data_IF_156024769084
#
_entry.id   IF_156024769084
#
_cell.length_a   1.000
_cell.length_b   1.000
_cell.length_c   1.000
_cell.angle_alpha   90.00
_cell.angle_beta   90.00
_cell.angle_gamma   90.00
#
_symmetry.space_group_name_H-M   'P 1'
#
loop_
_entity.id
_entity.type
_entity.pdbx_description
1 polymer ?
#
# COMPACT_ATOMS: atom_id res chain seq x y z
N UNK A 1 -4.55 31.34 -9.43
CA UNK A 1 -2.82 30.55 -8.73
C UNK A 1 -2.44 31.68 -8.34
N UNK A 2 -1.86 31.49 -7.27
CA UNK A 2 -1.00 32.58 -6.17
C UNK A 2 0.61 32.46 -6.30
N UNK A 3 1.32 33.63 -6.96
CA UNK A 3 2.56 33.60 -7.68
C UNK A 3 3.54 33.36 -6.43
N UNK A 4 3.09 33.77 -5.26
CA UNK A 4 3.59 33.61 -4.12
C UNK A 4 4.25 32.34 -3.51
N UNK A 5 3.31 31.53 -4.38
CA UNK A 5 3.98 29.76 -4.12
C UNK A 5 4.86 29.38 -5.02
N UNK A 6 5.18 30.07 -6.31
CA UNK A 6 6.33 29.55 -6.84
C UNK A 6 7.61 29.43 -5.92
N UNK A 7 8.34 28.32 -6.25
CA UNK A 7 9.54 28.34 -5.75
C UNK A 7 10.86 28.31 -6.92
N UNK A 8 12.03 29.20 -7.05
CA UNK A 8 12.56 28.80 -8.13
C UNK A 8 13.54 27.61 -8.17
N UNK A 9 13.45 27.13 -9.77
CA UNK A 9 14.15 25.67 -9.58
C UNK A 9 15.49 25.84 -9.48
N UNK A 10 16.31 25.69 -8.38
CA UNK A 10 17.63 25.39 -8.19
C UNK A 10 18.65 24.80 -9.47
N UNK A 11 19.22 25.14 -10.34
CA UNK A 11 19.49 24.13 -11.64
C UNK A 11 20.85 23.38 -10.87
N UNK A 12 21.49 23.79 -9.71
CA UNK A 12 22.89 23.53 -8.74
C UNK A 12 22.61 22.14 -8.77
N UNK A 13 21.15 21.65 -7.81
CA UNK A 13 20.77 20.55 -7.38
C UNK A 13 20.83 19.60 -8.39
N UNK A 14 21.71 18.07 -7.98
CA UNK A 14 22.19 17.39 -8.62
C UNK A 14 22.13 16.26 -7.81
N UNK A 15 22.00 14.98 -8.68
CA UNK A 15 22.61 13.62 -7.99
C UNK A 15 23.29 13.09 -9.04
N UNK A 16 24.18 12.36 -8.17
CA UNK A 16 25.14 11.26 -9.18
C UNK A 16 24.33 10.01 -9.49
N UNK A 17 24.30 9.75 -10.56
CA UNK A 17 23.75 8.59 -11.12
C UNK A 17 23.72 7.27 -11.07
N UNK A 18 25.51 7.11 -10.37
CA UNK A 18 25.25 5.69 -9.38
C UNK A 18 25.11 5.79 -8.04
N UNK A 19 24.99 6.80 -7.39
CA UNK A 19 24.67 7.03 -6.26
C UNK A 19 22.88 7.43 -6.13
N UNK A 20 22.38 7.61 -7.08
CA UNK A 20 20.74 7.15 -7.43
C UNK A 20 20.43 5.98 -7.83
N UNK A 21 21.25 5.19 -8.74
CA UNK A 21 20.72 3.85 -8.57
C UNK A 21 21.47 2.95 -7.13
N UNK A 22 22.08 3.20 -6.82
CA UNK A 22 22.18 2.65 -5.11
C UNK A 22 20.97 2.68 -4.56
N UNK A 23 20.78 4.05 -4.51
CA UNK A 23 20.00 4.26 -3.51
C UNK A 23 18.00 3.82 -4.13
N UNK A 24 17.80 3.96 -5.29
CA UNK A 24 16.41 2.83 -5.34
C UNK A 24 16.73 1.39 -5.38
N UNK A 25 18.26 0.98 -5.49
CA UNK A 25 18.43 -0.46 -5.42
C UNK A 25 18.10 -1.09 -4.19
N UNK A 26 18.54 -0.31 -3.09
CA UNK A 26 18.46 -0.36 -1.36
C UNK A 26 16.99 -0.52 -1.07
N UNK A 27 16.30 -0.03 -1.83
CA UNK A 27 14.66 0.10 -1.61
C UNK A 27 14.15 -1.28 -1.12
N UNK A 28 13.49 -1.50 -0.32
CA UNK A 28 13.32 -2.97 0.37
C UNK A 28 11.56 -3.02 0.75
N UNK A 29 10.68 -3.79 0.79
CA UNK A 29 9.44 -3.94 1.60
C UNK A 29 10.19 -4.25 3.08
N UNK A 30 10.01 -3.20 3.64
CA UNK A 30 10.07 -3.41 5.65
C UNK A 30 8.80 -3.89 6.06
N UNK A 31 9.07 -5.14 6.70
CA UNK A 31 8.27 -5.58 7.52
C UNK A 31 8.15 -5.60 8.83
N UNK A 32 9.29 -4.92 9.54
CA UNK A 32 9.36 -5.10 10.91
C UNK A 32 9.94 -3.54 11.31
N UNK A 33 9.51 -3.22 12.85
CA UNK A 33 9.79 -1.57 12.57
C UNK A 33 9.93 -1.61 14.25
N UNK A 34 10.81 -0.50 14.50
CA UNK A 34 11.34 0.16 15.86
C UNK A 34 9.84 0.82 16.76
N UNK A 35 9.20 0.43 17.78
CA UNK A 35 8.42 0.87 18.67
C UNK A 35 8.47 2.27 18.47
N UNK A 36 8.52 3.17 17.50
CA UNK A 36 8.78 4.59 17.75
C UNK A 36 8.16 5.47 16.78
N UNK A 37 7.36 6.39 17.22
CA UNK A 37 6.31 7.38 16.78
C UNK A 37 7.12 7.76 15.48
N UNK A 38 6.69 8.41 14.35
CA UNK A 38 7.01 8.98 13.63
C UNK A 38 6.93 10.42 13.56
N UNK A 39 7.01 11.37 13.87
CA UNK A 39 7.21 12.70 13.88
C UNK A 39 6.20 13.59 12.73
N UNK A 40 5.68 14.18 13.48
CA UNK A 40 4.08 14.58 11.81
C UNK A 40 4.84 15.51 11.18
N UNK A 41 6.28 16.74 11.76
CA UNK A 41 7.09 17.34 10.46
C UNK A 41 6.98 16.25 9.34
N UNK A 42 7.83 15.17 9.71
CA UNK A 42 8.28 13.87 8.81
C UNK A 42 6.95 13.63 8.11
N UNK A 43 6.24 13.16 8.57
CA UNK A 43 5.03 12.72 7.52
C UNK A 43 4.34 14.09 6.88
N UNK A 44 4.18 15.12 6.61
CA UNK A 44 4.08 16.45 6.63
C UNK A 44 4.91 16.64 5.58
N UNK A 45 6.34 16.75 5.59
CA UNK A 45 7.14 16.26 4.29
C UNK A 45 7.27 15.47 3.44
N UNK A 46 6.94 13.97 3.68
CA UNK A 46 6.48 13.33 2.81
C UNK A 46 5.30 13.23 2.15
N UNK A 47 4.30 14.15 2.75
CA UNK A 47 2.55 14.80 1.70
C UNK A 47 3.31 15.82 1.37
N UNK A 48 4.00 16.74 1.48
CA UNK A 48 4.06 18.48 0.79
C UNK A 48 4.78 17.85 -0.91
N UNK A 49 5.69 16.38 -0.57
CA UNK A 49 6.77 15.96 -1.86
C UNK A 49 5.48 15.21 -2.70
N UNK A 50 3.62 14.31 -2.03
CA UNK A 50 3.08 13.96 -3.07
C UNK A 50 2.58 15.36 -4.04
N UNK A 51 2.51 16.37 -3.82
CA UNK A 51 1.96 17.45 -4.37
C UNK A 51 2.71 17.54 -5.74
N UNK A 52 3.81 17.27 -5.84
CA UNK A 52 4.66 17.44 -6.92
C UNK A 52 4.71 15.68 -7.89
N UNK A 53 4.08 15.08 -7.71
CA UNK A 53 3.55 13.65 -8.53
C UNK A 53 2.65 13.82 -9.35
N UNK A 54 3.50 13.84 -10.90
CA UNK A 54 2.43 14.06 -11.71
C UNK A 54 1.29 13.34 -11.37
N UNK A 55 0.08 14.15 -12.37
CA UNK A 55 -1.53 13.53 -12.06
C UNK A 55 -1.98 13.56 -13.40
N UNK A 56 -2.90 12.68 -13.83
CA UNK A 56 -3.96 12.49 -14.86
C UNK A 56 -4.26 14.01 -15.56
N UNK A 57 -3.80 14.57 -16.45
CA UNK A 57 -4.48 15.94 -16.57
C UNK A 57 -4.28 16.66 -15.49
N UNK A 58 -3.29 16.76 -14.83
CA UNK A 58 -2.80 18.03 -13.83
C UNK A 58 -4.12 17.59 -12.73
N UNK A 59 -4.74 16.86 -12.35
CA UNK A 59 -6.12 16.94 -11.81
C UNK A 59 -6.08 17.05 -10.24
N UNK A 60 -4.77 16.81 -10.27
CA UNK A 60 -4.57 16.70 -8.45
C UNK A 60 -5.63 16.31 -7.28
N UNK A 61 -6.52 14.94 -7.71
CA UNK A 61 -7.26 15.04 -6.84
C UNK A 61 -6.92 13.67 -6.03
N UNK A 62 -5.80 13.70 -6.01
CA UNK A 62 -5.45 11.75 -5.10
C UNK A 62 -5.61 13.24 -3.44
N UNK A 63 -5.92 11.88 -2.50
CA UNK A 63 -6.33 12.46 -0.75
C UNK A 63 -5.64 11.65 -0.08
N UNK A 64 -4.92 11.49 1.21
CA UNK A 64 -3.79 11.19 1.67
C UNK A 64 -4.75 10.96 3.60
N UNK A 65 -4.89 10.20 3.37
CA UNK A 65 -5.17 9.70 5.21
C UNK A 65 -3.90 8.54 5.72
N UNK A 66 -3.91 9.92 6.47
CA UNK A 66 -2.54 9.08 7.58
C UNK A 66 -3.12 8.59 8.88
N UNK A 67 -2.81 7.48 9.53
CA UNK A 67 -3.40 6.94 10.55
C UNK A 67 -1.99 6.87 11.76
N UNK A 68 -1.68 7.02 12.64
CA UNK A 68 -0.77 6.78 14.03
C UNK A 68 -1.57 6.10 14.93
N UNK A 69 -2.95 6.71 15.09
CA UNK A 69 -3.38 5.65 16.22
C UNK A 69 -3.69 4.05 16.32
N UNK A 70 -3.07 3.46 17.62
CA UNK A 70 -2.62 2.13 17.38
C UNK A 70 -3.81 1.17 17.24
N UNK A 71 -4.73 2.15 18.18
CA UNK A 71 -5.80 0.92 18.18
C UNK A 71 -6.86 1.00 17.10
N UNK A 72 -6.80 1.99 15.79
CA UNK A 72 -7.48 2.00 14.53
C UNK A 72 -7.11 1.17 13.93
N UNK A 73 -5.34 1.44 13.86
CA UNK A 73 -4.61 0.05 13.08
C UNK A 73 -4.95 -1.58 13.48
N UNK A 74 -5.03 -1.47 14.28
CA UNK A 74 -5.41 -2.71 14.92
C UNK A 74 -7.16 -3.19 14.75
N UNK A 75 -7.81 -2.77 14.53
CA UNK A 75 -9.25 -2.72 14.69
C UNK A 75 -9.25 -2.94 12.76
N UNK A 76 -8.41 -2.24 12.33
CA UNK A 76 -8.54 -2.64 10.68
C UNK A 76 -8.18 -3.56 10.40
N UNK A 77 -6.41 -4.07 11.11
CA UNK A 77 -6.29 -5.15 10.96
C UNK A 77 -6.72 -6.24 10.84
N UNK A 78 -7.84 -6.41 11.85
CA UNK A 78 -8.58 -7.22 12.55
C UNK A 78 -9.93 -7.75 11.30
N UNK A 79 -10.55 -6.56 10.63
CA UNK A 79 -11.26 -6.51 10.06
C UNK A 79 -11.00 -6.77 8.11
N UNK A 80 -9.39 -7.11 7.80
CA UNK A 80 -9.44 -7.22 6.75
C UNK A 80 -9.33 -8.79 7.14
N UNK A 81 -8.52 -9.51 8.28
CA UNK A 81 -8.44 -10.69 8.77
C UNK A 81 -9.94 -11.25 8.33
N UNK A 82 -10.48 -10.50 9.26
CA UNK A 82 -12.16 -11.02 8.91
C UNK A 82 -12.86 -10.97 7.54
N UNK A 83 -12.53 -10.03 6.58
CA UNK A 83 -12.58 -10.42 5.63
C UNK A 83 -11.58 -11.19 4.50
N UNK A 84 -10.98 -11.82 4.91
CA UNK A 84 -10.05 -12.67 3.92
C UNK A 84 -10.77 -14.31 4.53
N UNK A 85 -11.20 -14.30 5.87
CA UNK A 85 -11.72 -15.37 6.43
C UNK A 85 -13.31 -15.61 5.99
N UNK A 86 -13.94 -14.53 5.59
CA UNK A 86 -14.88 -14.74 4.96
C UNK A 86 -15.29 -15.63 3.66
N UNK A 87 -13.93 -14.60 2.96
CA UNK A 87 -13.99 -14.87 1.21
C UNK A 87 -13.73 -16.11 0.84
N UNK A 88 -12.27 -16.87 1.98
CA UNK A 88 -12.08 -18.39 1.97
C UNK A 88 -13.01 -19.28 2.25
N UNK A 89 -14.52 -18.93 3.39
CA UNK A 89 -15.78 -19.53 3.40
C UNK A 89 -16.36 -19.60 2.26
N UNK A 90 -16.72 -18.25 1.52
CA UNK A 90 -17.29 -18.08 0.43
C UNK A 90 -16.97 -18.79 -0.39
N UNK A 91 -15.63 -18.88 -1.33
CA UNK A 91 -15.12 -19.25 -2.11
C UNK A 91 -14.96 -20.93 -2.19
N UNK A 92 -15.09 -21.76 -0.45
CA UNK A 92 -14.74 -23.11 -0.66
C UNK A 92 -16.48 -23.58 -0.73
N UNK A 93 -17.77 -23.08 -0.25
CA UNK A 93 -18.73 -23.12 -0.27
C UNK A 93 -19.68 -22.96 -1.48
N UNK A 94 -19.08 -22.41 -2.55
CA UNK A 94 -19.32 -21.74 -4.05
C UNK A 94 -18.73 -22.73 -4.93
N UNK A 95 -17.77 -23.03 -4.75
CA UNK A 95 -16.87 -24.70 -5.66
C UNK A 95 -17.75 -25.64 -5.26
N UNK A 96 -18.19 -26.15 -3.76
CA UNK A 96 -18.68 -27.37 -3.22
C UNK A 96 -19.83 -27.26 -4.06
N UNK A 97 -20.66 -26.37 -4.47
CA UNK A 97 -21.80 -26.21 -4.65
C UNK A 97 -22.21 -26.76 -6.83
N UNK A 98 -20.60 -25.96 -7.30
CA UNK A 98 -20.60 -26.50 -8.52
C UNK A 98 -20.28 -27.89 -8.74
N UNK A 99 -19.45 -28.75 -7.80
CA UNK A 99 -19.43 -29.52 -7.41
C UNK A 99 -20.85 -31.00 -7.54
N UNK A 100 -21.33 -30.59 -6.47
CA UNK A 100 -22.62 -30.97 -5.96
C UNK A 100 -23.62 -31.15 -7.28
N UNK A 101 -23.57 -30.01 -8.12
CA UNK A 101 -24.56 -29.46 -9.02
C UNK A 101 -23.78 -30.52 -10.31
N UNK A 102 -22.63 -31.25 -10.45
CA UNK A 102 -22.37 -32.05 -11.33
C UNK A 102 -21.57 -31.04 -12.50
N UNK A 103 -21.23 -30.03 -12.09
CA UNK A 103 -21.01 -28.52 -13.08
C UNK A 103 -19.37 -28.39 -12.81
N UNK A 104 -18.58 -28.23 -13.87
CA UNK A 104 -17.07 -27.64 -14.10
C UNK A 104 -17.24 -26.71 -13.20
N UNK A 105 -16.29 -26.59 -11.79
CA UNK A 105 -15.84 -24.68 -11.25
C UNK A 105 -15.00 -24.27 -11.84
N UNK A 106 -15.80 -22.75 -11.98
CA UNK A 106 -15.36 -21.88 -13.12
C UNK A 106 -13.45 -21.63 -12.64
N UNK A 107 -13.08 -21.05 -13.75
CA UNK A 107 -11.19 -20.98 -13.79
C UNK A 107 -11.20 -19.65 -12.61
N UNK A 108 -12.22 -19.10 -12.33
CA UNK A 108 -12.10 -17.82 -11.51
C UNK A 108 -11.71 -18.43 -10.51
N UNK A 109 -12.67 -19.31 -9.96
CA UNK A 109 -13.14 -19.73 -8.63
C UNK A 109 -11.61 -20.74 -8.35
N UNK A 110 -11.65 -21.41 -8.88
CA UNK A 110 -10.32 -22.35 -9.03
C UNK A 110 -9.03 -21.52 -8.87
N UNK A 111 -8.91 -20.39 -9.69
CA UNK A 111 -7.75 -19.61 -9.45
C UNK A 111 -7.65 -18.81 -8.20
N UNK A 112 -8.80 -18.57 -7.32
CA UNK A 112 -8.82 -17.99 -6.09
C UNK A 112 -8.75 -18.71 -4.69
N UNK A 113 -8.99 -20.03 -5.50
CA UNK A 113 -8.62 -21.50 -4.04
C UNK A 113 -7.18 -21.32 -4.44
N UNK A 114 -6.27 -21.23 -5.13
CA UNK A 114 -4.71 -21.58 -5.21
C UNK A 114 -4.35 -20.41 -4.35
N UNK A 115 -4.98 -19.40 -3.84
CA UNK A 115 -4.29 -18.32 -2.70
C UNK A 115 -5.00 -18.86 -1.71
N UNK A 116 -5.90 -19.76 -1.46
CA UNK A 116 -6.36 -19.47 -0.01
C UNK A 116 -5.35 -20.03 1.22
N UNK A 117 -4.56 -21.30 0.70
CA UNK A 117 -3.59 -21.79 1.52
C UNK A 117 -2.31 -20.07 2.29
N UNK A 118 -2.33 -19.38 1.78
CA UNK A 118 -1.72 -17.64 1.88
C UNK A 118 -2.60 -16.96 2.38
N UNK A 119 -3.62 -16.96 2.38
CA UNK A 119 -5.00 -16.30 3.35
C UNK A 119 -4.60 -17.14 4.48
N UNK A 120 -5.37 -18.33 4.19
CA UNK A 120 -5.19 -19.22 5.83
C UNK A 120 -4.37 -19.43 6.52
N UNK A 121 -2.38 -18.64 6.15
CA UNK A 121 -1.87 -18.23 7.18
C UNK A 121 -1.95 -16.79 8.31
N UNK A 122 -2.46 -16.21 6.97
CA UNK A 122 -2.93 -14.61 7.75
C UNK A 122 -4.10 -15.17 8.71
N UNK A 123 -5.21 -16.13 8.67
CA UNK A 123 -5.87 -16.03 9.70
C UNK A 123 -5.65 -16.73 10.91
N UNK A 124 -4.75 -17.83 10.34
CA UNK A 124 -3.96 -18.66 11.42
C UNK A 124 -2.93 -17.70 12.38
N UNK A 125 -2.21 -16.79 11.87
CA UNK A 125 -1.39 -15.86 12.01
C UNK A 125 -2.07 -15.00 13.42
N UNK A 126 -3.07 -14.48 13.04
CA UNK A 126 -4.19 -13.97 13.94
C UNK A 126 -4.53 -14.72 15.01
N UNK A 127 -4.79 -15.97 15.25
CA UNK A 127 -4.64 -16.85 16.45
C UNK A 127 -3.70 -17.08 17.51
N UNK A 128 -2.87 -17.29 16.58
CA UNK A 128 -1.21 -16.76 17.46
C UNK A 128 -0.80 -15.76 17.71
N UNK A 129 -1.88 -14.35 17.94
CA UNK A 129 -1.45 -13.18 18.14
C UNK A 129 -0.22 -12.82 17.53
N UNK A 130 -0.15 -13.04 16.23
CA UNK A 130 0.95 -12.32 14.80
C UNK A 130 -0.27 -11.22 14.05
N UNK A 131 -0.01 -10.14 14.25
CA UNK A 131 -0.11 -9.10 13.45
C UNK A 131 0.33 -9.06 12.29
N UNK A 132 -0.30 -9.38 10.57
CA UNK A 132 0.99 -9.42 9.88
C UNK A 132 0.25 -9.00 8.71
N UNK A 133 -1.08 -7.83 8.78
CA UNK A 133 -1.04 -6.98 7.43
C UNK A 133 -0.67 -5.66 7.92
N UNK A 134 -0.32 -5.23 8.64
CA UNK A 134 0.21 -3.56 9.13
C UNK A 134 1.84 -4.20 9.71
N UNK A 135 1.96 -5.12 9.97
CA UNK A 135 2.84 -5.81 11.11
C UNK A 135 3.78 -4.90 12.18
N UNK A 136 2.73 -4.34 12.95
CA UNK A 136 2.85 -3.13 13.98
C UNK A 136 3.59 -2.26 13.39
N UNK A 137 3.40 -1.56 12.14
CA UNK A 137 3.83 -0.39 11.83
C UNK A 137 3.66 0.67 12.57
N UNK A 138 4.69 2.30 12.83
CA UNK A 138 3.41 2.93 13.64
C UNK A 138 2.57 3.72 13.11
N UNK A 139 2.40 3.58 11.29
CA UNK A 139 2.04 4.53 10.54
C UNK A 139 1.43 3.82 9.16
N UNK A 140 0.23 3.98 9.27
CA UNK A 140 -0.68 3.73 7.75
C UNK A 140 -0.78 4.85 7.11
N UNK A 141 -0.32 4.73 5.66
CA UNK A 141 -0.63 6.03 4.80
C UNK A 141 -1.57 5.69 3.82
N UNK A 142 -2.82 5.86 3.53
CA UNK A 142 -4.01 5.32 2.30
C UNK A 142 -4.00 6.54 1.26
N UNK A 143 -3.92 6.51 0.47
CA UNK A 143 -3.47 7.17 -0.90
C UNK A 143 -4.94 6.73 -1.71
N UNK A 144 -6.23 7.68 -1.79
CA UNK A 144 -7.38 7.63 -2.45
C UNK A 144 -8.01 9.22 -3.49
N UNK A 145 -8.83 7.95 -4.68
CA UNK A 145 -9.20 9.05 -4.98
C UNK A 145 -10.31 8.72 -5.35
N UNK A 146 -11.01 10.21 -6.08
CA UNK A 146 -12.75 9.83 -6.68
C UNK A 146 -12.70 8.81 -7.37
N UNK A 147 -13.51 7.99 -8.04
CA UNK A 147 -13.44 6.93 -9.13
C UNK A 147 -13.74 7.39 -10.74
N UNK A 148 -14.15 8.93 -10.89
CA UNK A 148 -14.51 9.46 -11.81
C UNK A 148 -13.19 10.12 -12.53
N UNK A 149 -12.23 10.47 -12.07
CA UNK A 149 -10.83 10.73 -12.21
C UNK A 149 -10.32 9.97 -13.66
N UNK A 150 -9.41 10.51 -14.72
CA UNK A 150 -9.20 10.14 -15.61
C UNK A 150 -8.00 8.46 -14.84
N UNK A 151 -7.34 8.84 -14.09
CA UNK A 151 -6.06 7.80 -13.74
C UNK A 151 -6.01 7.90 -12.33
N UNK A 152 -7.46 7.39 -11.44
CA UNK A 152 -7.17 7.83 -9.83
C UNK A 152 -6.52 6.30 -9.40
N UNK A 153 -5.92 5.80 -10.32
CA UNK A 153 -4.81 4.48 -9.28
C UNK A 153 -3.58 4.59 -9.87
N UNK A 154 -3.24 5.15 -10.67
CA UNK A 154 -1.99 5.27 -11.38
C UNK A 154 -1.86 7.01 -10.43
N UNK A 155 -2.05 7.77 -10.27
CA UNK A 155 -2.29 8.85 -9.57
C UNK A 155 -1.38 8.57 -7.94
N UNK A 156 -2.42 7.98 -7.44
CA UNK A 156 -2.24 7.15 -6.22
C UNK A 156 -0.96 6.46 -5.94
N UNK A 157 -0.38 6.16 -7.00
CA UNK A 157 0.52 4.86 -7.29
C UNK A 157 1.98 5.29 -7.36
N UNK A 158 1.62 6.23 -8.38
CA UNK A 158 2.73 7.49 -8.35
C UNK A 158 3.55 8.39 -7.18
N UNK A 159 2.50 8.69 -6.51
CA UNK A 159 2.62 9.81 -5.36
C UNK A 159 3.03 8.48 -3.91
N UNK A 160 2.30 7.44 -3.97
CA UNK A 160 2.85 6.24 -2.90
C UNK A 160 4.57 5.63 -2.90
N UNK A 161 4.58 5.66 -4.14
CA UNK A 161 6.55 5.44 -5.39
C UNK A 161 6.73 6.20 -4.76
N UNK A 162 6.66 7.64 -5.01
CA UNK A 162 7.23 9.00 -4.65
C UNK A 162 8.06 8.78 -2.96
N UNK A 163 6.43 8.38 -2.17
CA UNK A 163 6.92 8.57 -0.30
C UNK A 163 7.81 7.23 -0.21
N UNK A 164 7.82 5.98 -1.02
CA UNK A 164 8.82 5.13 -0.89
C UNK A 164 10.08 5.68 -1.28
N UNK A 165 10.78 6.33 -1.77
CA UNK A 165 12.17 6.94 -1.68
C UNK A 165 12.39 7.90 -1.18
N UNK A 166 11.02 9.02 -0.51
CA UNK A 166 11.45 10.11 0.18
C UNK A 166 11.77 9.48 1.83
N UNK A 167 11.08 8.44 1.94
CA UNK A 167 11.17 7.83 3.44
C UNK A 167 12.36 7.53 4.09
N UNK A 168 13.60 6.66 2.89
CA UNK A 168 14.62 7.41 2.75
C UNK A 168 15.42 7.94 3.19
N UNK A 169 15.16 8.66 2.46
CA UNK A 169 16.06 9.84 2.91
C UNK A 169 16.03 10.58 4.71
N UNK A 170 14.75 10.42 5.09
CA UNK A 170 14.89 10.52 6.55
C UNK A 170 14.97 9.17 7.50
N UNK A 171 15.87 8.33 6.95
CA UNK A 171 15.81 6.79 7.60
C UNK A 171 14.58 6.56 8.09
N UNK A 172 13.73 6.47 7.51
CA UNK A 172 12.12 5.82 7.16
C UNK A 172 12.05 5.09 6.14
N UNK A 173 11.34 3.52 6.46
CA UNK A 173 11.38 2.22 5.68
C UNK A 173 9.84 2.15 5.51
N UNK A 174 9.48 1.70 4.33
CA UNK A 174 8.54 1.57 3.65
C UNK A 174 7.61 0.07 3.45
N UNK A 175 6.23 -0.19 3.51
CA UNK A 175 6.16 -1.44 2.74
C UNK A 175 4.32 -1.32 2.11
N UNK A 176 4.65 -1.77 1.09
CA UNK A 176 2.92 -1.88 -0.12
C UNK A 176 2.32 -2.78 0.80
N UNK A 177 0.86 -2.39 0.96
CA UNK A 177 -0.30 -3.12 1.73
C UNK A 177 -1.36 -3.53 0.94
N UNK A 178 -0.92 -4.37 0.04
CA UNK A 178 -2.00 -4.95 -0.97
C UNK A 178 -3.25 -5.92 -0.62
N UNK A 179 -2.57 -6.51 0.58
CA UNK A 179 -4.35 -7.23 1.20
C UNK A 179 -5.41 -6.28 1.91
N UNK A 180 -4.52 -5.73 2.72
CA UNK A 180 -5.51 -4.03 3.04
C UNK A 180 -6.44 -3.30 2.32
N UNK A 181 -5.37 -2.99 0.89
CA UNK A 181 -5.95 -2.55 -0.30
C UNK A 181 -7.22 -3.36 -0.82
N UNK A 182 -7.26 -4.30 -0.78
CA UNK A 182 -8.63 -5.43 -1.52
C UNK A 182 -9.14 -5.13 -0.42
N UNK A 183 -9.42 -5.34 1.01
CA UNK A 183 -10.49 -5.46 1.55
C UNK A 183 -11.01 -4.00 1.88
N UNK A 184 -10.23 -2.56 1.52
CA UNK A 184 -11.08 -1.53 2.17
C UNK A 184 -11.39 -0.90 0.82
N UNK A 185 -12.21 -1.58 0.17
CA UNK A 185 -13.06 -1.17 -0.73
C UNK A 185 -14.63 -2.06 -1.08
N UNK A 186 -14.33 -2.49 -0.40
CA UNK A 186 -15.59 -4.07 -0.04
C UNK A 186 -15.95 -4.48 1.17
N UNK A 187 -14.88 -4.44 2.09
CA UNK A 187 -15.77 -5.19 3.59
C UNK A 187 -16.15 -3.73 4.38
N UNK A 188 -17.56 -3.79 4.38
CA UNK A 188 -18.35 -2.56 5.19
C UNK A 188 -18.09 -2.74 6.39
N UNK A 189 -17.25 -3.34 7.13
CA UNK A 189 -16.63 -2.16 8.51
C UNK A 189 -15.18 -1.64 8.26
N UNK A 190 -14.75 -2.00 7.59
CA UNK A 190 -13.75 -1.17 7.08
C UNK A 190 -14.21 0.01 6.67
N UNK A 191 -15.06 0.24 5.47
CA UNK A 191 -15.45 1.11 4.23
C UNK A 191 -15.66 2.24 5.84
N UNK A 192 -16.59 1.71 6.83
CA UNK A 192 -17.11 3.06 7.55
C UNK A 192 -16.29 3.68 8.85
N UNK A 193 -15.34 1.91 8.84
CA UNK A 193 -14.16 3.14 9.70
C UNK A 193 -13.19 4.02 9.10
N UNK A 194 -12.77 4.01 7.38
CA UNK A 194 -12.19 4.65 6.57
C UNK A 194 -13.39 5.71 6.78
N UNK A 195 -14.28 6.04 6.47
CA UNK A 195 -15.51 7.17 6.05
C UNK A 195 -15.00 7.89 4.91
N UNK A 196 -13.94 7.58 4.06
CA UNK A 196 -13.94 8.56 3.12
C UNK A 196 -14.99 9.21 2.34
N UNK A 197 -14.97 9.94 1.37
CA UNK A 197 -15.65 10.73 1.07
C UNK A 197 -16.20 10.19 -0.39
N UNK A 198 -17.41 10.43 -0.44
CA UNK A 198 -18.26 9.82 -1.15
C UNK A 198 -17.54 9.46 -2.88
N UNK A 199 -17.76 8.23 -3.56
CA UNK A 199 -17.02 8.38 -4.29
C UNK A 199 -15.72 8.18 -4.62
N UNK A 200 -15.06 8.33 -3.35
CA UNK A 200 -13.81 7.49 -3.28
C UNK A 200 -13.44 6.05 -3.34
N UNK A 201 -12.25 5.77 -3.67
CA UNK A 201 -11.64 4.38 -3.48
C UNK A 201 -10.76 4.44 -3.07
N UNK A 202 -10.18 3.66 -2.18
CA UNK A 202 -8.51 3.78 -2.18
C UNK A 202 -7.79 2.68 -2.99
N UNK A 203 -6.53 3.39 -3.22
CA UNK A 203 -5.92 2.45 -5.08
C UNK A 203 -4.64 2.39 -4.41
N UNK A 204 -4.09 2.78 -2.94
CA UNK A 204 -2.56 2.68 -2.87
C UNK A 204 -2.43 2.40 -1.08
N UNK A 205 -2.12 1.72 -0.68
CA UNK A 205 -1.25 1.57 0.79
C UNK A 205 -0.07 1.14 1.28
N UNK A 206 0.38 2.25 2.31
CA UNK A 206 1.73 2.16 3.00
C UNK A 206 1.44 2.06 4.22
N UNK A 207 2.55 0.94 4.60
CA UNK A 207 3.01 1.17 6.18
C UNK A 207 4.60 1.71 6.25
N UNK A 208 4.84 2.57 7.28
CA UNK A 208 6.26 3.25 7.63
C UNK A 208 6.54 3.20 8.84
N UNK A 209 8.09 3.50 8.52
CA UNK A 209 8.32 3.58 10.44
C UNK A 209 9.99 3.34 10.40
N UNK A 210 10.41 3.93 11.11
CA UNK A 210 12.02 3.07 11.41
C UNK A 210 12.07 2.04 11.78
N UNK A 211 13.11 1.40 10.62
CA UNK A 211 13.31 -0.28 10.08
C UNK A 211 13.68 -1.03 11.70
N UNK A 212 13.38 -1.97 11.83
CA UNK A 212 14.07 -2.77 13.18
C UNK A 212 15.24 -3.51 12.33
N UNK A 213 15.17 -3.31 11.27
CA UNK A 213 16.38 -4.39 10.27
C UNK A 213 16.85 -3.62 9.36
N UNK A 214 18.59 -4.09 9.19
CA UNK A 214 19.34 -3.21 8.03
C UNK A 214 19.19 -4.27 7.30
N UNK A 215 19.24 -3.93 5.54
CA UNK A 215 19.24 -5.01 4.42
C UNK A 215 21.01 -4.39 4.23
N UNK A 216 21.80 -5.41 4.13
CA UNK A 216 23.47 -5.53 3.87
C UNK A 216 23.69 -5.77 2.25
N UNK A 217 23.23 -6.05 1.71
CA UNK A 217 22.77 -6.61 0.24
C UNK A 217 21.89 -6.23 -0.90
N UNK A 218 21.67 -5.96 -1.99
CA UNK A 218 20.48 -5.84 -3.04
C UNK A 218 19.96 -7.24 -3.10
N UNK A 219 19.03 -7.74 -3.68
CA UNK A 219 18.41 -8.82 -4.10
C UNK A 219 18.74 -8.56 -5.65
N UNK A 220 19.15 -9.95 -6.42
CA UNK A 220 18.61 -10.21 -7.63
C UNK A 220 17.31 -9.79 -8.23
N UNK A 221 17.73 -9.12 -9.24
CA UNK A 221 16.18 -8.95 -10.29
C UNK A 221 16.25 -9.67 -11.75
N UNK A 222 14.97 -10.46 -11.61
CA UNK A 222 15.34 -10.77 -13.31
C UNK A 222 15.56 -9.40 -14.36
N UNK A 223 16.39 -9.43 -15.16
CA UNK A 223 16.31 -8.96 -16.48
C UNK A 223 14.80 -8.55 -16.71
N UNK A 224 14.61 -7.08 -17.22
CA UNK A 224 13.81 -6.67 -18.33
C UNK A 224 13.81 -6.86 -19.69
N UNK A 225 12.51 -7.42 -19.90
CA UNK A 225 12.48 -7.86 -21.35
C UNK A 225 12.07 -6.26 -21.89
N UNK A 226 13.21 -5.59 -23.22
CA UNK A 226 12.90 -4.30 -24.05
C UNK A 226 13.00 -5.08 -25.31
N UNK A 227 12.35 -4.45 -26.03
CA UNK A 227 12.01 -4.04 -27.48
C UNK A 227 13.27 -2.54 -27.98
N UNK A 228 13.75 -2.70 -28.86
CA UNK A 228 14.12 -1.65 -29.69
C UNK A 228 13.53 -1.53 -30.88
N UNK A 229 12.77 -0.39 -31.51
CA UNK A 229 12.35 -0.38 -32.77
C UNK A 229 12.59 0.27 -33.49
#
# INVERSE_FOLDING_TARGET
MDMENFIDIDSSVSFDTQDFIHFVRGRRSHRRFLEKDVPRKDLETLVDLCRYAPTGSNRQTLEIMIIQDRGKIERLSNYTVDFFENEIDSLAREAEAYREAGMEVPQIITSALTMTDTLNLIVTARKFGLEVIFHRAPVVMIFHSPVETSCPKDDCVIASTTVTLAARTINLETCYIGLFEFAANTYQPIVEELNLPEGHKVYSVLILGYPELQFYRTVDRKPMRVQYL
#
